data_IF_477468264400
#
_entry.id   IF_477468264400
#
_cell.length_a   1.000
_cell.length_b   1.000
_cell.length_c   1.000
_cell.angle_alpha   90.00
_cell.angle_beta   90.00
_cell.angle_gamma   90.00
#
_symmetry.space_group_name_H-M   'P 1'
#
loop_
_entity.id
_entity.type
_entity.pdbx_description
1 polymer ?
#
# COMPACT_ATOMS: atom_id res chain seq x y z
N UNK A 1 -16.62 -1.93 3.28
CA UNK A 1 -16.58 -2.35 4.72
C UNK A 1 -18.21 -2.63 4.91
N UNK A 2 -18.92 -2.25 4.48
CA UNK A 2 -20.59 -3.13 4.66
C UNK A 2 -21.04 -4.15 3.67
N UNK A 3 -20.29 -4.65 2.83
CA UNK A 3 -20.52 -5.46 2.19
C UNK A 3 -19.45 -6.76 2.77
N UNK A 4 -18.39 -5.92 3.22
CA UNK A 4 -17.89 -7.06 4.10
C UNK A 4 -18.16 -7.24 5.71
N UNK A 5 -18.86 -6.82 5.96
CA UNK A 5 -19.28 -6.78 7.65
C UNK A 5 -18.05 -6.15 8.60
N UNK A 6 -16.88 -5.13 8.14
CA UNK A 6 -15.97 -4.99 8.70
C UNK A 6 -16.17 -3.98 9.51
N UNK A 7 -16.25 -3.09 10.50
CA UNK A 7 -16.09 -1.97 11.39
C UNK A 7 -15.51 -0.68 10.35
N UNK A 8 -16.09 -0.12 9.92
CA UNK A 8 -16.04 1.42 9.89
C UNK A 8 -15.16 2.74 10.58
N UNK A 9 -13.72 3.37 10.66
CA UNK A 9 -14.23 4.54 11.28
C UNK A 9 -13.85 5.69 10.19
N UNK A 10 -14.52 6.49 10.11
CA UNK A 10 -14.73 7.92 8.97
C UNK A 10 -14.76 9.19 9.98
N UNK A 11 -13.43 9.99 9.53
CA UNK A 11 -13.83 11.49 9.54
C UNK A 11 -14.72 11.96 8.85
N UNK A 12 -14.92 13.44 8.92
CA UNK A 12 -15.29 13.98 8.23
C UNK A 12 -14.91 14.92 6.71
N UNK A 13 -15.51 14.65 6.05
CA UNK A 13 -14.67 15.25 4.38
C UNK A 13 -13.77 16.53 4.48
N UNK A 14 -12.54 16.08 4.42
CA UNK A 14 -11.73 17.30 4.39
C UNK A 14 -10.86 17.70 6.34
N UNK A 15 -11.72 16.92 6.64
CA UNK A 15 -10.98 16.45 8.04
C UNK A 15 -9.35 16.14 8.25
N UNK A 16 -8.65 16.41 9.63
CA UNK A 16 -7.57 15.46 9.99
C UNK A 16 -7.22 14.18 9.62
N UNK A 17 -6.43 13.41 8.48
CA UNK A 17 -6.41 12.20 8.40
C UNK A 17 -5.88 11.47 9.94
N UNK A 18 -5.18 12.28 10.51
CA UNK A 18 -4.02 11.71 11.52
C UNK A 18 -5.75 11.34 13.16
N UNK A 19 -6.14 12.17 12.69
CA UNK A 19 -7.47 12.05 13.84
C UNK A 19 -7.95 10.50 13.57
N UNK A 20 -8.57 10.52 12.37
CA UNK A 20 -8.90 9.36 12.44
C UNK A 20 -8.38 8.20 12.36
N UNK A 21 -7.16 7.85 12.18
CA UNK A 21 -5.95 7.26 12.73
C UNK A 21 -6.09 7.08 13.77
N UNK A 22 -6.05 7.90 14.88
CA UNK A 22 -6.42 8.10 16.06
C UNK A 22 -7.28 7.37 17.02
N UNK A 23 -8.22 8.08 16.30
CA UNK A 23 -9.88 7.19 16.26
C UNK A 23 -9.82 5.81 16.51
N UNK A 24 -9.88 5.45 15.05
CA UNK A 24 -9.50 3.71 14.65
C UNK A 24 -8.84 3.10 15.66
N UNK A 25 -7.28 3.84 15.73
CA UNK A 25 -6.46 2.42 16.55
C UNK A 25 -7.03 2.51 18.26
N UNK A 26 -7.77 3.39 18.75
CA UNK A 26 -8.42 3.65 19.60
C UNK A 26 -9.73 2.45 20.19
N UNK A 27 -10.88 2.67 18.64
CA UNK A 27 -11.74 1.64 18.94
C UNK A 27 -10.78 0.05 18.70
N UNK A 28 -9.97 -0.04 17.80
CA UNK A 28 -9.50 -1.35 17.65
C UNK A 28 -8.96 -1.93 18.91
N UNK A 29 -8.18 -0.93 19.90
CA UNK A 29 -7.76 -1.51 21.28
C UNK A 29 -8.94 -1.99 22.06
N UNK A 30 -9.89 -0.87 22.41
CA UNK A 30 -10.82 -1.18 22.98
C UNK A 30 -12.29 -2.59 22.66
N UNK A 31 -11.65 -2.73 21.08
CA UNK A 31 -12.74 -3.87 20.62
C UNK A 31 -11.77 -5.12 20.71
N UNK A 32 -10.50 -5.13 21.18
CA UNK A 32 -9.92 -6.04 20.47
C UNK A 32 -9.62 -6.98 19.47
N UNK A 33 -9.50 -5.61 18.45
CA UNK A 33 -9.09 -6.26 16.83
C UNK A 33 -7.94 -6.40 16.26
N UNK A 34 -7.43 -7.27 16.01
CA UNK A 34 -5.87 -7.66 15.57
C UNK A 34 -5.42 -7.16 14.54
N UNK A 35 -5.83 -6.30 13.57
CA UNK A 35 -5.76 -5.89 12.28
C UNK A 35 -6.61 -4.52 11.87
N UNK A 36 -5.72 -3.77 11.71
CA UNK A 36 -6.45 -2.05 11.14
C UNK A 36 -5.52 -2.16 10.22
N UNK A 37 -6.33 -1.50 9.11
CA UNK A 37 -6.06 -1.50 7.87
C UNK A 37 -6.70 0.15 7.49
N UNK A 38 -5.34 0.63 7.03
CA UNK A 38 -5.74 2.74 6.96
C UNK A 38 -5.65 2.89 5.82
N UNK A 39 -6.34 3.20 4.96
CA UNK A 39 -7.04 3.83 3.75
C UNK A 39 -5.82 5.38 3.87
N UNK A 40 -4.94 6.00 2.66
CA UNK A 40 -4.20 6.89 2.76
C UNK A 40 -5.05 8.08 1.27
N UNK A 41 -4.65 9.13 0.95
CA UNK A 41 -4.55 9.97 0.11
C UNK A 41 -3.04 9.22 -0.69
N UNK A 42 -2.96 9.14 -1.88
CA UNK A 42 -2.35 8.74 -2.80
C UNK A 42 -1.48 9.93 -4.21
N UNK A 43 -2.11 10.87 -4.26
CA UNK A 43 -2.27 11.91 -5.55
C UNK A 43 -0.49 12.65 -5.15
N UNK A 44 0.09 12.19 -6.22
CA UNK A 44 1.50 12.66 -6.16
C UNK A 44 1.80 14.35 -6.58
N UNK A 45 0.30 15.21 -7.13
CA UNK A 45 0.29 16.32 -7.67
C UNK A 45 1.25 17.48 -6.85
N UNK A 46 0.51 17.16 -5.49
CA UNK A 46 0.73 18.03 -4.07
C UNK A 46 1.94 17.27 -3.67
N UNK A 47 2.87 16.93 -3.87
CA UNK A 47 3.93 15.98 -2.75
C UNK A 47 3.87 16.49 -1.41
N UNK A 48 4.56 18.11 -1.26
CA UNK A 48 5.00 18.40 0.44
C UNK A 48 3.81 18.28 1.10
N UNK A 49 2.40 18.21 0.65
CA UNK A 49 1.48 18.60 1.66
C UNK A 49 1.09 17.11 2.09
N UNK A 50 0.83 16.21 0.81
CA UNK A 50 0.64 14.52 1.28
C UNK A 50 1.84 13.78 2.09
N UNK A 51 2.76 14.22 1.87
CA UNK A 51 4.53 13.56 2.39
C UNK A 51 4.06 13.50 3.68
N UNK A 52 3.42 15.25 4.39
CA UNK A 52 3.60 15.80 5.63
C UNK A 52 2.53 15.24 5.78
N UNK A 53 0.89 15.01 5.67
CA UNK A 53 0.22 14.07 6.08
C UNK A 53 0.25 12.79 6.65
N UNK A 54 1.13 11.75 5.57
CA UNK A 54 1.48 10.36 6.05
C UNK A 54 2.20 10.30 6.96
N UNK A 55 3.19 11.21 6.97
CA UNK A 55 4.35 11.23 8.45
C UNK A 55 3.93 11.74 9.57
N UNK A 56 2.82 12.75 9.73
CA UNK A 56 2.22 12.83 10.79
C UNK A 56 0.88 11.14 11.47
N UNK A 57 0.14 11.11 10.54
CA UNK A 57 -0.54 9.61 10.70
C UNK A 57 0.71 8.33 11.42
N UNK A 58 1.53 8.69 10.21
CA UNK A 58 2.86 7.32 10.74
C UNK A 58 3.25 7.80 12.57
N UNK A 59 3.44 8.74 12.78
CA UNK A 59 3.64 9.12 14.45
C UNK A 59 2.57 9.20 15.01
N UNK A 60 1.38 9.09 14.78
CA UNK A 60 -0.16 8.68 15.41
C UNK A 60 -0.11 7.26 15.62
N UNK A 61 0.39 6.30 14.59
CA UNK A 61 0.42 4.93 14.81
C UNK A 61 1.29 5.04 15.97
N UNK A 62 2.56 5.53 15.81
CA UNK A 62 3.61 4.58 17.04
C UNK A 62 3.44 5.61 18.20
N UNK A 63 2.82 6.22 18.38
CA UNK A 63 2.19 7.19 19.78
C UNK A 63 1.20 6.08 20.81
N UNK A 64 0.59 5.29 19.88
CA UNK A 64 -0.76 4.53 20.27
C UNK A 64 -0.29 3.00 20.65
N UNK A 65 1.02 2.97 19.31
CA UNK A 65 1.14 1.72 19.78
C UNK A 65 2.76 0.93 19.65
N UNK A 66 3.70 1.27 20.30
CA UNK A 66 4.96 1.20 19.96
C UNK A 66 5.20 0.39 18.72
N UNK A 67 6.49 0.85 17.84
CA UNK A 67 6.87 0.14 16.73
C UNK A 67 5.69 0.07 15.42
N UNK A 68 4.34 0.68 15.54
CA UNK A 68 2.80 0.60 14.38
C UNK A 68 3.84 2.03 13.58
N UNK A 69 3.18 2.48 12.42
CA UNK A 69 2.90 1.10 11.65
C UNK A 69 3.73 -0.55 11.20
N UNK A 70 2.91 -1.11 11.32
CA UNK A 70 4.02 -2.56 11.42
C UNK A 70 4.22 -3.07 10.07
N UNK A 71 3.59 -2.27 9.49
CA UNK A 71 3.44 -2.68 7.58
C UNK A 71 2.92 -1.02 7.20
N UNK A 72 4.20 -0.96 6.06
CA UNK A 72 3.55 0.33 5.08
C UNK A 72 3.51 -0.11 3.76
N UNK A 73 2.21 -0.40 2.98
CA UNK A 73 2.20 -1.11 1.52
C UNK A 73 1.98 0.38 0.65
N UNK A 74 2.86 0.05 -0.74
CA UNK A 74 2.86 0.64 -2.03
C UNK A 74 1.75 0.77 -2.61
N UNK A 75 0.98 0.50 -3.22
CA UNK A 75 -0.04 0.23 -4.29
C UNK A 75 0.56 0.53 -5.29
N UNK A 76 1.04 -0.07 -6.21
CA UNK A 76 1.58 0.35 -7.75
C UNK A 76 0.86 -0.25 -8.73
N UNK A 77 0.51 0.12 -9.95
CA UNK A 77 -0.05 -0.27 -11.08
C UNK A 77 1.14 -0.42 -12.16
N UNK A 78 1.19 -2.22 -12.46
CA UNK A 78 2.01 -2.78 -13.07
C UNK A 78 2.50 -1.92 -14.84
N UNK A 79 1.21 -1.31 -15.12
CA UNK A 79 1.22 -0.48 -16.24
C UNK A 79 2.03 0.68 -16.37
N UNK A 80 2.29 1.40 -15.45
CA UNK A 80 2.69 2.79 -15.19
C UNK A 80 4.08 2.76 -15.96
N UNK A 81 4.89 1.91 -16.02
CA UNK A 81 6.61 1.70 -16.24
C UNK A 81 6.90 2.78 -15.31
N UNK A 82 8.22 3.56 -16.02
CA UNK A 82 8.95 4.15 -14.85
C UNK A 82 8.48 4.91 -14.01
N UNK A 83 6.84 5.38 -14.63
CA UNK A 83 6.54 6.63 -13.45
C UNK A 83 5.91 5.73 -11.92
N UNK A 84 5.70 4.57 -11.77
CA UNK A 84 5.49 3.88 -10.90
C UNK A 84 6.72 3.65 -10.61
N UNK A 85 7.72 3.59 -10.77
CA UNK A 85 8.91 3.43 -10.01
C UNK A 85 9.25 5.29 -9.56
N UNK A 86 9.58 5.67 -10.23
CA UNK A 86 9.74 7.60 -9.65
C UNK A 86 8.79 7.94 -8.36
N UNK A 87 7.39 7.31 -8.72
CA UNK A 87 6.24 7.20 -7.47
C UNK A 87 6.95 6.56 -6.40
N UNK A 88 7.56 5.13 -6.25
CA UNK A 88 7.86 4.48 -5.28
C UNK A 88 9.05 4.91 -4.42
N UNK A 89 9.90 5.77 -5.26
CA UNK A 89 11.01 6.02 -4.51
C UNK A 89 10.37 7.56 -3.90
N UNK A 90 10.25 8.25 -4.47
CA UNK A 90 9.52 9.30 -3.84
C UNK A 90 8.65 8.77 -2.25
N UNK A 91 7.71 7.81 -2.22
CA UNK A 91 6.87 7.44 -1.24
C UNK A 91 7.78 7.08 -0.32
N UNK A 92 8.68 6.03 -0.89
CA UNK A 92 10.03 5.84 -0.03
C UNK A 92 10.61 6.64 0.88
N UNK A 93 11.39 7.67 0.49
CA UNK A 93 12.02 8.66 0.68
C UNK A 93 11.40 9.35 2.36
N UNK A 94 9.90 9.62 2.44
CA UNK A 94 8.96 9.84 3.55
C UNK A 94 8.67 8.96 4.22
N UNK A 95 7.89 7.68 3.80
CA UNK A 95 7.36 6.93 4.52
C UNK A 95 7.97 5.26 4.47
N UNK A 96 9.14 5.15 5.14
CA UNK A 96 9.56 3.63 4.57
C UNK A 96 8.63 2.54 4.58
N UNK A 97 8.35 2.85 3.13
CA UNK A 97 7.55 1.43 3.13
C UNK A 97 8.24 0.11 3.00
N UNK A 98 7.25 -1.00 3.70
CA UNK A 98 7.92 -2.59 3.85
C UNK A 98 7.58 -3.77 2.80
N UNK A 99 6.17 -3.04 1.99
CA UNK A 99 5.79 -4.32 1.22
C UNK A 99 5.28 -3.31 -0.35
N UNK A 100 5.27 -3.61 -1.43
CA UNK A 100 4.97 -3.44 -2.28
C UNK A 100 3.61 -4.49 -2.97
N UNK A 101 2.69 -3.54 -3.57
CA UNK A 101 1.27 -4.64 -3.79
C UNK A 101 1.23 -3.95 -5.39
N UNK A 102 1.26 -5.04 -5.91
CA UNK A 102 1.32 -4.68 -7.57
C UNK A 102 0.07 -4.90 -8.16
N UNK A 103 -0.75 -3.85 -9.10
CA UNK A 103 -1.85 -4.00 -9.80
C UNK A 103 -2.13 -4.56 -10.68
N UNK A 104 -2.95 -4.88 -11.77
CA UNK A 104 -2.90 -5.00 -13.03
C UNK A 104 -2.27 -5.57 -13.86
N UNK A 105 -1.30 -7.14 -13.30
CA UNK A 105 -0.56 -7.90 -14.10
C UNK A 105 -0.95 -8.93 -15.15
N UNK A 106 -2.33 -8.79 -15.10
CA UNK A 106 -3.28 -9.24 -16.62
C UNK A 106 -3.36 -8.71 -17.34
N UNK A 107 -3.24 -7.27 -17.44
CA UNK A 107 -3.29 -6.84 -18.47
C UNK A 107 -2.00 -6.15 -19.38
N UNK A 108 -1.15 -6.60 -18.88
CA UNK A 108 0.53 -6.44 -19.22
C UNK A 108 1.24 -6.75 -19.20
N UNK A 109 2.42 -6.52 -20.50
CA UNK A 109 3.56 -7.42 -21.28
C UNK A 109 4.57 -6.69 -19.88
N UNK A 110 4.51 -6.29 -19.01
CA UNK A 110 5.33 -5.64 -18.37
C UNK A 110 5.61 -5.67 -16.96
N UNK A 111 5.62 -6.66 -16.95
CA UNK A 111 5.94 -7.35 -15.19
C UNK A 111 7.97 -6.82 -15.15
N UNK A 112 8.49 -6.42 -16.14
CA UNK A 112 9.91 -5.44 -15.72
C UNK A 112 9.74 -4.56 -14.94
N UNK A 113 8.25 -3.70 -14.39
CA UNK A 113 8.38 -2.85 -12.99
C UNK A 113 8.66 -3.53 -11.96
N UNK A 114 8.22 -4.46 -11.64
CA UNK A 114 8.42 -5.63 -10.45
C UNK A 114 9.97 -5.44 -9.81
N UNK A 115 10.79 -6.24 -11.17
CA UNK A 115 12.17 -6.12 -10.62
C UNK A 115 12.74 -5.20 -10.59
N UNK A 116 12.52 -3.64 -11.67
CA UNK A 116 13.00 -2.85 -11.37
C UNK A 116 13.09 -2.12 -10.24
N UNK A 117 11.65 -1.90 -9.44
CA UNK A 117 11.03 -1.34 -8.35
C UNK A 117 11.92 -2.09 -7.01
N UNK A 118 12.02 -3.44 -6.98
CA UNK A 118 12.40 -4.45 -6.55
C UNK A 118 14.29 -3.98 -6.61
N UNK A 119 14.70 -4.04 -7.31
CA UNK A 119 16.02 -3.49 -7.59
C UNK A 119 16.78 -2.85 -7.08
N UNK A 120 15.84 -1.64 -7.09
CA UNK A 120 16.15 0.10 -6.35
C UNK A 120 15.95 0.11 -5.17
N UNK A 121 14.33 -0.56 -4.75
CA UNK A 121 14.23 -0.02 -3.11
C UNK A 121 14.56 -1.26 -2.61
N UNK A 122 14.96 -2.18 -3.04
CA UNK A 122 14.92 -3.39 -2.05
C UNK A 122 14.07 -3.84 -1.20
N UNK A 123 12.85 -3.79 -1.56
CA UNK A 123 11.28 -4.04 -0.86
C UNK A 123 10.74 -4.97 -1.47
N UNK A 124 10.30 -6.37 -0.93
CA UNK A 124 9.58 -7.08 -1.04
C UNK A 124 8.15 -6.76 -2.22
N UNK A 125 7.71 -7.21 -3.26
CA UNK A 125 6.39 -7.78 -3.86
C UNK A 125 5.99 -8.17 -2.23
N UNK A 126 4.73 -7.85 -2.34
CA UNK A 126 3.91 -8.66 -0.83
C UNK A 126 3.11 -9.51 -1.72
N UNK A 127 2.46 -8.97 -2.35
CA UNK A 127 0.95 -9.24 -3.19
C UNK A 127 0.52 -8.70 -4.69
N UNK A 128 -0.09 -9.55 -5.62
CA UNK A 128 -0.05 -9.16 -7.14
C UNK A 128 -1.64 -9.07 -7.54
N UNK A 129 -2.16 -8.04 -7.94
CA UNK A 129 -3.71 -8.28 -8.77
C UNK A 129 -3.68 -8.58 -10.00
N UNK A 130 -4.56 -9.47 -10.24
CA UNK A 130 -4.17 -10.63 -11.43
C UNK A 130 -6.04 -10.10 -12.04
N UNK A 131 -6.48 -8.97 -11.81
CA UNK A 131 -8.09 -8.91 -12.03
C UNK A 131 -8.79 -8.09 -11.32
N UNK A 132 -9.80 -7.88 -11.22
CA UNK A 132 -10.66 -6.89 -10.57
C UNK A 132 -11.36 -7.68 -9.47
N UNK A 133 -12.07 -9.07 -9.23
CA UNK A 133 -12.14 -9.46 -8.33
C UNK A 133 -11.52 -9.82 -6.69
N UNK A 134 -12.05 -10.07 -5.77
CA UNK A 134 -11.22 -10.07 -4.32
C UNK A 134 -9.78 -11.39 -4.27
N UNK A 135 -11.04 -12.31 -5.43
CA UNK A 135 -9.94 -13.50 -5.41
C UNK A 135 -8.91 -13.61 -6.33
N UNK A 136 -8.76 -12.00 -6.96
CA UNK A 136 -7.43 -11.81 -7.93
C UNK A 136 -6.35 -11.19 -7.26
N UNK A 137 -6.98 -10.97 -6.00
CA UNK A 137 -5.22 -10.35 -5.00
C UNK A 137 -4.76 -11.30 -4.13
N UNK A 138 -3.81 -11.66 -5.07
CA UNK A 138 -2.47 -13.24 -4.56
C UNK A 138 -1.43 -12.60 -3.81
N UNK A 139 -0.97 -13.58 -2.98
CA UNK A 139 0.47 -13.36 -3.08
C UNK A 139 1.38 -13.88 -3.77
N UNK A 140 2.68 -12.61 -3.88
CA UNK A 140 3.58 -13.11 -4.54
C UNK A 140 4.26 -14.34 -4.42
N UNK A 141 4.77 -14.76 -5.78
CA UNK A 141 5.45 -15.94 -5.99
C UNK A 141 6.48 -15.30 -7.13
N UNK A 142 7.69 -15.33 -6.86
CA UNK A 142 8.69 -15.26 -7.17
C UNK A 142 8.82 -16.12 -8.62
N UNK A 143 8.69 -17.52 -8.44
CA UNK A 143 9.08 -18.08 -9.26
C UNK A 143 7.49 -18.35 -10.55
N UNK A 144 6.50 -18.42 -10.01
CA UNK A 144 5.35 -18.10 -10.65
C UNK A 144 5.31 -17.03 -11.52
N UNK A 145 5.96 -15.96 -11.11
CA UNK A 145 5.94 -14.89 -11.87
C UNK A 145 7.14 -14.72 -13.06
N UNK A 146 8.45 -15.15 -12.49
CA UNK A 146 10.15 -15.32 -13.94
C UNK A 146 8.94 -16.26 -14.65
N UNK A 147 8.74 -17.57 -14.34
CA UNK A 147 7.84 -18.60 -15.29
C UNK A 147 6.73 -17.69 -16.54
N UNK A 148 6.29 -16.73 -15.74
CA UNK A 148 4.92 -16.55 -16.66
C UNK A 148 5.64 -15.38 -17.38
N UNK A 149 6.67 -14.77 -16.83
CA UNK A 149 7.32 -13.44 -17.48
C UNK A 149 8.20 -14.33 -18.81
N UNK A 150 8.54 -15.71 -18.57
CA UNK A 150 9.51 -16.15 -20.22
C UNK A 150 8.68 -17.40 -20.97
N UNK A 151 7.75 -17.83 -20.09
CA UNK A 151 6.27 -18.39 -20.68
C UNK A 151 6.46 -17.45 -22.23
N UNK A 152 6.95 -18.88 -23.28
CA UNK A 152 7.18 -18.45 -24.94
C UNK A 152 5.53 -18.78 -24.78
N UNK A 153 4.74 -17.51 -25.56
CA UNK A 153 3.89 -17.85 -26.66
C UNK A 153 4.28 -18.25 -28.13
#
# INVERSE_FOLDING_TARGET
AEGLKIPLIKGQMGGDPAAVVYDALHAAQARGLEVVIIDTAGRLQNKRELMQQLDKMKRTCSKLIPGAPQETLLVLDATTGQNGLDQALVFHEFTPLTGIILTKLDGSAKGGIALAVYHKLKIPIQWVGLGEEIEDLQPFDPKAFVEALFALE
#
